data_IF_104371788756
#
_entry.id   IF_104371788756
#
_cell.length_a   1.000
_cell.length_b   1.000
_cell.length_c   1.000
_cell.angle_alpha   90.00
_cell.angle_beta   90.00
_cell.angle_gamma   90.00
#
_symmetry.space_group_name_H-M   'P 1'
#
loop_
_entity.id
_entity.type
_entity.pdbx_description
1 polymer ?
#
# COMPACT_ATOMS: atom_id res chain seq x y z
N UNK A 1 -12.15 -12.64 -31.42
CA UNK A 1 -11.31 -12.88 -30.53
C UNK A 1 -11.70 -12.61 -28.87
N UNK A 2 -12.21 -13.66 -28.15
CA UNK A 2 -13.02 -13.38 -27.44
C UNK A 2 -11.85 -12.74 -26.07
N UNK A 3 -11.93 -11.49 -25.41
CA UNK A 3 -11.32 -10.96 -24.14
C UNK A 3 -11.92 -12.15 -22.92
N UNK A 4 -11.35 -12.76 -22.39
CA UNK A 4 -11.81 -13.51 -21.37
C UNK A 4 -11.65 -12.79 -20.12
N UNK A 5 -12.70 -12.05 -19.99
CA UNK A 5 -12.69 -11.27 -18.78
C UNK A 5 -13.07 -12.53 -17.26
N UNK A 6 -11.97 -11.99 -16.17
CA UNK A 6 -12.48 -12.71 -15.10
C UNK A 6 -14.22 -12.38 -14.49
N UNK A 7 -14.50 -12.94 -14.80
CA UNK A 7 -16.33 -12.65 -14.33
C UNK A 7 -17.06 -13.82 -15.07
N UNK A 8 -18.35 -13.66 -14.35
CA UNK A 8 -19.47 -14.55 -15.00
C UNK A 8 -20.21 -13.71 -16.31
N UNK A 9 -20.13 -14.21 -17.50
CA UNK A 9 -20.56 -14.07 -18.70
C UNK A 9 -21.41 -14.89 -19.33
N UNK A 10 -22.64 -14.65 -19.67
CA UNK A 10 -23.20 -15.61 -20.75
C UNK A 10 -24.21 -14.65 -21.35
N UNK A 11 -24.05 -15.16 -22.93
CA UNK A 11 -24.58 -15.05 -24.35
C UNK A 11 -25.73 -15.57 -24.79
N UNK A 12 -26.52 -14.83 -25.00
CA UNK A 12 -28.11 -15.37 -25.89
C UNK A 12 -28.23 -14.51 -26.97
N UNK A 13 -28.52 -15.41 -27.76
CA UNK A 13 -28.65 -15.41 -29.36
C UNK A 13 -30.08 -15.73 -29.93
N UNK A 14 -30.92 -15.16 -30.19
CA UNK A 14 -32.56 -15.39 -30.26
C UNK A 14 -32.41 -15.54 -32.15
N UNK A 15 -33.87 -16.03 -32.45
CA UNK A 15 -34.52 -16.23 -34.07
C UNK A 15 -34.15 -15.26 -34.98
N UNK A 16 -34.05 -13.50 -33.74
CA UNK A 16 -34.71 -12.45 -34.58
C UNK A 16 -33.02 -11.48 -34.57
N UNK A 17 -31.60 -12.33 -34.66
CA UNK A 17 -30.66 -11.52 -35.02
C UNK A 17 -30.00 -10.26 -33.72
N UNK A 18 -31.22 -10.65 -32.45
CA UNK A 18 -30.70 -10.09 -31.55
C UNK A 18 -29.80 -11.20 -30.06
N UNK A 19 -28.73 -10.13 -30.02
CA UNK A 19 -27.57 -11.02 -28.93
C UNK A 19 -27.53 -10.39 -27.91
N UNK A 20 -28.13 -11.00 -26.58
CA UNK A 20 -27.89 -10.39 -25.23
C UNK A 20 -26.82 -10.94 -24.56
N UNK A 21 -25.93 -10.15 -23.92
CA UNK A 21 -24.76 -10.14 -23.15
C UNK A 21 -24.99 -10.57 -21.37
N UNK A 22 -24.52 -11.09 -20.81
CA UNK A 22 -25.25 -10.77 -19.49
C UNK A 22 -23.89 -10.58 -19.04
N UNK A 23 -23.42 -9.56 -17.75
CA UNK A 23 -22.09 -9.56 -17.60
C UNK A 23 -21.83 -9.58 -15.45
N UNK A 24 -21.49 -10.03 -15.08
CA UNK A 24 -21.33 -9.71 -13.57
C UNK A 24 -19.75 -10.00 -13.00
N UNK A 25 -19.11 -9.37 -12.26
CA UNK A 25 -18.04 -9.14 -12.10
C UNK A 25 -17.69 -8.98 -10.25
N UNK A 26 -17.60 -9.53 -9.20
CA UNK A 26 -17.28 -9.53 -8.01
C UNK A 26 -15.70 -9.75 -7.68
N UNK A 27 -14.98 -8.75 -7.18
CA UNK A 27 -13.69 -8.76 -7.15
C UNK A 27 -13.68 -8.36 -5.75
N UNK A 28 -12.62 -9.45 -4.74
CA UNK A 28 -12.12 -9.32 -3.20
C UNK A 28 -11.12 -8.79 -2.94
N UNK A 29 -10.89 -8.08 -2.06
CA UNK A 29 -9.39 -7.75 -1.58
C UNK A 29 -9.07 -8.57 -0.56
N UNK A 30 -7.85 -8.90 0.03
CA UNK A 30 -6.62 -9.53 0.45
C UNK A 30 -6.03 -8.94 1.30
N UNK A 31 -5.98 -9.41 2.49
CA UNK A 31 -4.75 -8.72 3.73
C UNK A 31 -3.55 -8.68 3.47
N UNK A 32 -3.08 -7.27 3.08
CA UNK A 32 -1.69 -7.31 3.19
C UNK A 32 -0.42 -6.46 3.95
N UNK A 33 0.37 -7.30 4.65
CA UNK A 33 1.37 -6.12 5.61
C UNK A 33 2.25 -5.73 4.55
N UNK A 34 2.10 -4.92 4.48
CA UNK A 34 2.98 -3.82 3.90
C UNK A 34 4.43 -4.16 4.30
N UNK A 35 4.90 -3.88 5.79
CA UNK A 35 6.21 -3.56 6.21
C UNK A 35 5.93 -4.35 7.81
N UNK A 36 7.30 -4.39 8.49
CA UNK A 36 7.62 -4.65 9.76
C UNK A 36 8.74 -4.86 10.13
N UNK A 37 9.43 -3.35 10.24
CA UNK A 37 10.78 -2.57 10.52
C UNK A 37 11.02 -3.27 11.96
N UNK A 38 12.22 -3.50 12.25
CA UNK A 38 12.69 -3.83 13.15
C UNK A 38 14.31 -3.50 13.73
N UNK A 39 14.32 -2.59 14.57
CA UNK A 39 15.59 -1.87 15.28
C UNK A 39 15.79 -2.13 16.70
N UNK A 40 16.73 -2.21 16.85
CA UNK A 40 17.59 -1.94 18.57
C UNK A 40 18.23 -1.00 18.39
N UNK A 41 18.26 -0.18 19.75
CA UNK A 41 18.53 0.56 20.03
C UNK A 41 18.88 0.69 22.03
N UNK A 42 20.25 1.00 22.24
CA UNK A 42 20.17 1.17 23.64
C UNK A 42 19.18 2.52 23.89
N UNK A 43 18.96 2.39 25.26
CA UNK A 43 18.62 3.26 26.26
C UNK A 43 18.46 4.56 26.33
N UNK A 44 17.87 5.47 25.98
CA UNK A 44 18.06 6.69 25.79
C UNK A 44 18.93 7.55 24.38
N UNK A 45 19.08 6.35 23.88
CA UNK A 45 19.79 6.80 22.36
C UNK A 45 18.77 6.85 21.53
N UNK A 46 18.82 7.98 20.36
CA UNK A 46 17.93 7.55 19.09
C UNK A 46 18.57 6.79 18.03
N UNK A 47 17.80 6.30 17.64
CA UNK A 47 18.21 5.05 16.21
C UNK A 47 17.52 5.78 15.35
N UNK A 48 17.55 5.52 14.52
CA UNK A 48 17.21 6.06 12.19
C UNK A 48 17.45 4.23 12.20
N UNK A 49 16.40 4.11 11.23
CA UNK A 49 16.21 2.86 10.09
C UNK A 49 15.85 3.40 8.62
N UNK A 50 16.04 3.29 7.70
CA UNK A 50 16.14 3.89 6.42
C UNK A 50 16.15 2.74 5.15
N UNK A 51 15.13 2.46 4.61
CA UNK A 51 15.45 1.16 3.81
C UNK A 51 14.20 1.78 2.48
N UNK A 52 14.76 2.25 1.26
CA UNK A 52 14.19 2.01 0.10
C UNK A 52 15.28 3.34 -0.89
N UNK A 53 14.08 3.75 -1.70
CA UNK A 53 14.98 4.51 -2.86
C UNK A 53 15.18 5.80 -2.83
N UNK A 54 15.96 6.55 -3.44
CA UNK A 54 16.19 8.30 -3.58
C UNK A 54 15.41 8.48 -5.04
N UNK A 55 13.93 9.48 -4.92
CA UNK A 55 13.46 9.40 -5.90
C UNK A 55 13.92 11.22 -6.52
N UNK A 56 14.12 11.45 -7.71
CA UNK A 56 14.23 12.59 -8.38
C UNK A 56 12.91 13.28 -8.37
N UNK A 57 12.73 14.43 -7.80
CA UNK A 57 11.53 15.50 -8.31
C UNK A 57 11.59 16.53 -8.45
N UNK A 58 11.19 17.18 -9.59
CA UNK A 58 11.30 18.22 -10.17
C UNK A 58 10.40 19.42 -9.76
N UNK A 59 11.22 20.19 -8.86
CA UNK A 59 10.78 21.58 -8.17
C UNK A 59 10.33 22.72 -8.67
N UNK A 60 10.99 22.78 -10.11
CA UNK A 60 11.26 24.26 -10.71
C UNK A 60 11.52 23.71 -12.21
N UNK A 61 10.55 24.19 -13.20
CA UNK A 61 10.99 24.62 -14.79
C UNK A 61 10.66 25.70 -15.29
N UNK A 62 12.22 26.26 -16.02
CA UNK A 62 12.11 27.70 -16.37
C UNK A 62 12.55 27.41 -17.95
N UNK A 63 11.51 28.13 -18.79
CA UNK A 63 11.53 28.62 -19.94
C UNK A 63 12.27 29.94 -20.51
N UNK A 64 13.20 30.35 -21.03
CA UNK A 64 13.43 31.83 -21.21
C UNK A 64 11.97 32.34 -22.47
N UNK A 65 11.19 33.45 -22.24
CA UNK A 65 10.39 33.82 -23.17
C UNK A 65 10.88 34.97 -24.11
N UNK A 66 12.52 35.18 -24.28
CA UNK A 66 13.03 36.00 -25.37
C UNK A 66 13.41 35.45 -26.45
N UNK A 67 12.75 33.67 -26.20
CA UNK A 67 13.27 32.76 -27.78
C UNK A 67 12.59 31.60 -28.14
N UNK A 68 11.68 31.60 -28.71
CA UNK A 68 10.90 30.45 -29.01
C UNK A 68 11.71 29.29 -29.25
N UNK A 69 11.20 28.50 -28.77
CA UNK A 69 12.50 27.13 -28.84
C UNK A 69 13.42 27.28 -27.66
N UNK A 70 13.19 28.09 -26.32
CA UNK A 70 14.46 27.83 -25.43
C UNK A 70 14.52 26.81 -24.88
N UNK A 71 15.28 25.90 -24.49
CA UNK A 71 15.46 24.66 -23.62
C UNK A 71 14.81 24.97 -22.36
N UNK A 72 14.17 24.12 -21.81
CA UNK A 72 13.20 24.21 -20.76
C UNK A 72 14.65 23.34 -19.46
N UNK A 73 14.53 24.65 -18.25
CA UNK A 73 15.69 24.21 -17.54
C UNK A 73 15.07 23.97 -16.08
N UNK A 74 15.24 22.74 -16.07
CA UNK A 74 14.22 22.22 -14.53
C UNK A 74 15.19 21.67 -13.39
N UNK A 75 14.60 21.93 -12.42
CA UNK A 75 15.49 21.84 -10.69
C UNK A 75 14.96 20.82 -10.62
N UNK A 76 15.91 19.95 -10.27
CA UNK A 76 15.20 18.33 -9.50
C UNK A 76 16.08 18.34 -8.02
N UNK A 77 15.33 18.04 -6.85
CA UNK A 77 15.65 17.56 -5.68
C UNK A 77 15.12 16.47 -5.36
N UNK A 78 16.67 15.63 -5.01
CA UNK A 78 16.20 14.19 -4.32
C UNK A 78 15.19 13.89 -3.21
N UNK A 79 14.21 13.03 -3.32
CA UNK A 79 13.50 12.86 -2.12
C UNK A 79 13.85 11.23 -1.23
N UNK A 80 14.14 11.03 -0.37
CA UNK A 80 14.14 9.67 0.65
C UNK A 80 12.91 9.00 0.52
N UNK A 81 12.37 7.74 0.24
CA UNK A 81 11.02 7.39 0.03
C UNK A 81 11.11 5.68 0.23
N UNK A 82 10.69 4.98 0.49
CA UNK A 82 10.37 3.74 1.47
C UNK A 82 9.93 3.46 2.50
N UNK A 83 10.72 2.87 3.55
CA UNK A 83 10.79 2.54 5.24
C UNK A 83 11.23 3.59 6.18
N UNK A 84 10.99 4.61 6.42
CA UNK A 84 11.46 5.33 8.02
C UNK A 84 11.12 5.16 8.99
N UNK A 85 12.56 5.35 9.99
CA UNK A 85 12.24 4.38 11.54
C UNK A 85 12.52 5.10 12.41
N UNK A 86 11.89 6.34 12.90
CA UNK A 86 13.16 7.00 13.98
C UNK A 86 12.34 6.36 15.49
N UNK A 87 13.40 5.49 16.44
CA UNK A 87 12.90 5.51 17.71
C UNK A 87 13.84 6.24 18.41
N UNK A 88 13.72 6.76 20.16
CA UNK A 88 13.91 7.08 20.79
C UNK A 88 13.62 6.43 22.47
N UNK A 89 13.97 5.41 22.65
CA UNK A 89 13.79 4.59 23.98
C UNK A 89 13.90 5.28 25.21
N UNK A 90 13.13 4.84 26.52
CA UNK A 90 12.83 5.35 27.58
C UNK A 90 12.70 4.31 28.24
N UNK A 91 13.47 3.45 29.07
CA UNK A 91 13.33 2.20 29.59
C UNK A 91 13.35 2.90 31.41
N UNK A 92 12.73 1.75 31.97
CA UNK A 92 12.87 2.01 33.62
C UNK A 92 12.95 0.92 33.58
N UNK A 93 13.14 0.40 35.29
CA UNK A 93 13.48 -0.54 36.06
C UNK A 93 12.31 -1.73 35.88
N UNK A 94 10.98 -0.75 36.37
CA UNK A 94 10.30 -1.28 36.27
C UNK A 94 9.04 -2.14 35.30
N UNK A 95 10.62 -2.48 33.68
CA UNK A 95 10.17 -2.93 32.58
C UNK A 95 8.95 -1.97 31.77
N UNK A 96 8.89 -0.29 32.38
CA UNK A 96 7.85 -0.05 31.67
C UNK A 96 8.99 0.90 30.21
N UNK A 97 8.11 0.98 29.21
CA UNK A 97 9.31 1.76 28.16
C UNK A 97 8.29 2.53 27.28
N UNK A 98 9.03 3.87 27.60
CA UNK A 98 8.07 5.29 26.69
C UNK A 98 8.99 5.07 25.77
N UNK A 99 8.63 5.58 24.35
CA UNK A 99 9.19 5.77 23.28
C UNK A 99 8.58 6.76 22.24
N UNK A 100 9.49 7.72 21.58
CA UNK A 100 9.58 8.67 21.44
C UNK A 100 9.41 8.23 19.57
N UNK A 101 8.16 7.91 18.66
CA UNK A 101 8.00 6.81 17.46
C UNK A 101 7.76 7.86 16.37
N UNK A 102 9.21 7.72 15.24
CA UNK A 102 8.18 8.35 14.12
C UNK A 102 8.56 7.46 13.45
N UNK A 103 7.29 6.72 12.34
CA UNK A 103 7.34 6.03 11.74
C UNK A 103 6.90 6.68 10.16
N UNK A 104 7.85 6.41 8.80
CA UNK A 104 7.29 7.02 7.32
C UNK A 104 7.08 5.98 6.80
N UNK A 105 6.24 5.84 5.45
CA UNK A 105 5.83 4.55 4.62
C UNK A 105 5.74 5.21 3.32
N UNK A 106 6.23 5.71 2.71
CA UNK A 106 6.50 6.03 1.12
C UNK A 106 6.51 5.23 0.04
N UNK A 107 5.65 5.48 -0.69
CA UNK A 107 5.48 4.37 -2.06
C UNK A 107 5.28 5.77 -3.20
N UNK A 108 6.41 5.27 -4.01
CA UNK A 108 6.13 5.74 -6.09
C UNK A 108 5.42 5.23 -6.67
N UNK A 109 4.22 6.53 -7.00
CA UNK A 109 3.34 6.00 -7.74
C UNK A 109 2.71 7.23 -9.07
N UNK A 110 2.60 6.83 -10.61
CA UNK A 110 2.81 7.48 -11.55
C UNK A 110 2.01 8.64 -11.17
N UNK A 111 2.48 9.98 -11.50
CA UNK A 111 1.63 10.97 -11.08
C UNK A 111 0.14 11.12 -12.24
N UNK A 112 -1.00 11.49 -12.10
CA UNK A 112 -2.01 11.60 -13.24
C UNK A 112 -3.40 12.81 -12.72
N UNK A 113 -2.48 13.61 -11.81
CA UNK A 113 -3.32 14.53 -11.09
C UNK A 113 -2.97 15.94 -12.42
N UNK A 114 -1.11 15.79 -12.89
CA UNK A 114 -0.76 17.16 -13.07
C UNK A 114 -0.23 16.55 -15.12
N UNK A 115 0.29 17.69 -15.65
CA UNK A 115 0.83 17.32 -16.64
C UNK A 115 2.63 17.59 -16.60
N UNK A 116 3.24 17.52 -15.23
CA UNK A 116 4.65 17.91 -14.57
C UNK A 116 4.69 16.04 -14.67
N UNK A 117 6.01 15.90 -15.46
CA UNK A 117 6.89 14.21 -15.64
C UNK A 117 7.68 14.47 -14.21
N UNK A 118 7.20 14.44 -13.43
CA UNK A 118 7.43 14.34 -11.71
C UNK A 118 6.85 13.23 -10.77
N UNK A 119 6.82 12.53 -10.36
CA UNK A 119 5.93 11.07 -10.09
C UNK A 119 5.25 11.68 -8.12
N UNK A 120 4.54 11.19 -7.94
CA UNK A 120 3.51 11.52 -6.75
C UNK A 120 4.04 10.44 -5.63
N UNK A 121 4.72 11.05 -4.24
CA UNK A 121 4.87 10.16 -3.46
C UNK A 121 3.93 9.85 -2.22
N UNK A 122 3.35 8.91 -2.50
CA UNK A 122 2.22 8.74 -1.37
C UNK A 122 2.60 8.46 -0.14
N UNK A 123 2.80 9.09 1.13
CA UNK A 123 3.62 9.23 2.26
C UNK A 123 2.47 8.70 3.24
N UNK A 124 2.46 7.83 4.00
CA UNK A 124 1.88 7.58 5.67
C UNK A 124 2.65 7.69 6.74
N UNK A 125 3.13 8.49 7.37
CA UNK A 125 3.56 9.29 8.71
C UNK A 125 3.18 9.13 10.04
N UNK A 126 3.41 8.96 11.00
CA UNK A 126 2.88 8.80 12.18
C UNK A 126 4.08 9.09 12.92
N UNK A 127 3.85 10.42 14.12
CA UNK A 127 4.85 10.95 14.98
C UNK A 127 3.84 10.21 16.27
N UNK A 128 4.27 9.61 17.29
CA UNK A 128 3.61 9.51 18.27
C UNK A 128 4.60 9.12 19.22
N UNK A 129 4.32 9.43 20.72
CA UNK A 129 5.06 9.61 22.29
C UNK A 129 4.07 8.26 22.92
N UNK A 130 4.45 7.24 23.16
CA UNK A 130 3.69 6.08 23.79
C UNK A 130 4.76 5.50 25.21
N UNK A 131 3.83 5.13 25.78
CA UNK A 131 4.11 4.68 27.20
C UNK A 131 3.58 3.16 26.91
N UNK A 132 4.49 1.85 27.18
CA UNK A 132 4.11 0.77 27.03
C UNK A 132 5.03 -0.28 28.38
N UNK A 133 4.99 -1.79 28.14
CA UNK A 133 5.86 -2.65 29.12
C UNK A 133 6.19 -3.64 27.93
N UNK A 134 7.29 -3.81 28.38
CA UNK A 134 7.99 -4.62 27.29
C UNK A 134 6.79 -5.81 27.07
N UNK A 135 7.51 -6.17 26.25
CA UNK A 135 6.44 -7.65 25.06
C UNK A 135 4.89 -7.01 24.70
N UNK A 136 4.57 -5.77 25.38
CA UNK A 136 2.74 -5.57 25.02
C UNK A 136 3.13 -4.66 23.76
N UNK A 137 1.72 -5.05 22.68
CA UNK A 137 1.30 -4.26 21.82
C UNK A 137 0.88 -2.93 21.84
N UNK A 138 1.45 -2.30 21.31
CA UNK A 138 0.49 -0.95 21.97
C UNK A 138 0.33 -0.30 20.09
N UNK A 139 -1.16 -0.15 20.08
CA UNK A 139 -1.62 0.76 18.74
C UNK A 139 -1.37 2.36 18.69
N UNK A 140 -0.58 2.63 17.73
CA UNK A 140 -0.20 4.08 17.33
C UNK A 140 -1.00 4.80 17.06
N UNK A 141 -1.78 4.58 15.94
CA UNK A 141 -2.34 4.93 15.32
C UNK A 141 -3.00 4.18 14.14
N UNK A 142 -4.05 4.38 13.51
CA UNK A 142 -4.90 4.15 12.43
C UNK A 142 -5.46 4.82 11.62
N UNK A 143 -5.76 4.58 10.21
CA UNK A 143 -6.49 5.58 9.28
C UNK A 143 -7.63 4.09 8.34
N UNK A 144 -8.87 4.71 8.24
CA UNK A 144 -10.05 4.26 7.91
C UNK A 144 -10.17 4.77 6.71
N UNK A 145 -10.89 4.68 5.20
CA UNK A 145 -10.64 5.30 4.43
C UNK A 145 -11.90 4.74 3.16
N UNK A 146 -12.58 5.24 3.11
CA UNK A 146 -14.13 5.01 2.01
C UNK A 146 -14.45 5.87 1.29
N UNK A 147 -13.75 5.47 -0.19
CA UNK A 147 -14.37 6.19 -1.42
C UNK A 147 -15.17 5.36 -1.89
N UNK A 148 -16.02 5.86 -3.08
CA UNK A 148 -16.43 4.83 -4.01
C UNK A 148 -16.99 5.36 -4.72
N UNK A 149 -17.27 4.93 -6.21
CA UNK A 149 -18.42 4.83 -7.22
C UNK A 149 -19.72 4.39 -7.10
N UNK A 150 -21.05 5.48 -7.36
CA UNK A 150 -21.93 4.84 -8.45
C UNK A 150 -21.71 5.30 -9.89
N UNK A 151 -21.88 4.20 -10.48
CA UNK A 151 -22.13 5.07 -12.14
C UNK A 151 -24.09 3.92 -12.69
N UNK A 152 -24.76 4.57 -12.93
CA UNK A 152 -25.70 3.90 -13.36
C UNK A 152 -25.44 4.85 -15.15
N UNK A 153 -25.51 3.55 -15.69
CA UNK A 153 -26.20 3.95 -17.67
C UNK A 153 -26.49 2.81 -17.77
N UNK A 154 -27.70 3.78 -18.97
CA UNK A 154 -28.83 2.68 -19.42
C UNK A 154 -29.77 3.51 -20.44
N UNK A 155 -30.48 2.80 -21.27
CA UNK A 155 -31.43 3.43 -22.24
C UNK A 155 -32.01 4.38 -21.38
N UNK A 156 -32.34 5.78 -22.27
CA UNK A 156 -33.24 6.49 -21.29
C UNK A 156 -34.46 6.37 -21.78
N UNK A 157 -35.53 6.48 -20.71
CA UNK A 157 -36.77 6.43 -20.56
C UNK A 157 -36.89 4.83 -20.01
N UNK A 158 -36.93 4.12 -20.55
CA UNK A 158 -36.35 2.34 -20.40
C UNK A 158 -35.96 2.37 -19.26
N UNK A 159 -34.83 2.65 -18.78
CA UNK A 159 -34.20 2.29 -17.29
C UNK A 159 -34.59 2.85 -16.53
N UNK A 160 -35.74 3.68 -16.26
CA UNK A 160 -36.82 4.35 -15.18
C UNK A 160 -38.31 3.82 -15.27
N UNK A 161 -38.40 2.23 -15.84
CA UNK A 161 -39.79 1.72 -15.72
C UNK A 161 -39.53 0.90 -14.82
N UNK A 162 -40.35 0.90 -13.21
CA UNK A 162 -40.16 0.13 -12.54
C UNK A 162 -40.63 -1.61 -12.65
N UNK A 163 -39.97 -2.50 -12.73
CA UNK A 163 -39.78 -4.10 -12.31
C UNK A 163 -38.65 -4.49 -13.66
N UNK A 164 -38.87 -3.53 -15.08
CA UNK A 164 -38.72 -4.11 -16.01
C UNK A 164 -37.47 -3.32 -15.98
N UNK A 165 -36.96 -1.90 -15.91
CA UNK A 165 -35.75 -1.03 -16.34
C UNK A 165 -34.45 -1.45 -15.56
N UNK A 166 -34.11 -2.30 -14.91
CA UNK A 166 -33.18 -3.18 -14.55
C UNK A 166 -32.58 -4.15 -15.52
N UNK A 167 -32.81 -4.70 -16.87
CA UNK A 167 -32.44 -4.99 -17.72
C UNK A 167 -31.85 -3.84 -18.61
N UNK A 168 -32.47 -2.65 -18.56
CA UNK A 168 -32.03 -2.02 -19.80
C UNK A 168 -30.91 -0.77 -18.87
N UNK A 169 -30.81 -1.37 -17.68
CA UNK A 169 -29.68 -0.34 -16.98
C UNK A 169 -28.08 -1.41 -16.59
N UNK A 170 -26.72 -0.23 -16.41
CA UNK A 170 -26.03 -0.99 -16.21
C UNK A 170 -25.27 -0.27 -15.07
N UNK A 171 -25.95 -0.89 -13.60
CA UNK A 171 -25.26 -0.34 -12.46
C UNK A 171 -23.52 -0.66 -12.25
N UNK A 172 -23.09 0.23 -12.07
CA UNK A 172 -21.45 -0.31 -11.41
C UNK A 172 -21.34 0.66 -10.09
N UNK A 173 -20.90 -0.51 -9.30
CA UNK A 173 -21.16 -0.13 -8.19
C UNK A 173 -19.22 -0.33 -7.22
N UNK A 174 -18.63 0.46 -7.35
CA UNK A 174 -16.79 0.32 -6.89
C UNK A 174 -16.80 0.94 -5.22
N UNK A 175 -17.67 0.14 -4.29
CA UNK A 175 -16.90 0.63 -2.87
C UNK A 175 -15.55 0.24 -2.50
N UNK A 176 -14.83 1.06 -2.23
CA UNK A 176 -12.98 0.83 -1.84
C UNK A 176 -13.24 1.14 -0.82
N UNK A 177 -12.88 0.23 0.83
CA UNK A 177 -12.30 0.36 2.16
C UNK A 177 -10.85 0.52 2.18
N UNK A 178 -10.15 1.04 2.62
CA UNK A 178 -8.61 0.70 2.79
C UNK A 178 -8.48 1.03 4.27
N UNK A 179 -7.99 0.47 5.25
CA UNK A 179 -7.84 0.09 6.53
C UNK A 179 -6.13 0.16 7.00
N UNK A 180 -5.47 1.20 7.53
CA UNK A 180 -4.18 1.16 7.69
C UNK A 180 -4.40 1.22 9.71
N UNK A 181 -3.43 0.21 10.17
CA UNK A 181 -2.93 -0.02 11.69
C UNK A 181 -1.46 -0.01 11.68
N UNK A 182 -1.09 1.10 12.68
CA UNK A 182 0.27 0.94 13.17
C UNK A 182 0.19 0.03 14.12
N UNK A 183 0.55 -0.79 14.31
CA UNK A 183 1.02 -1.33 15.56
C UNK A 183 2.52 -1.38 16.50
N UNK A 184 2.93 -1.30 17.12
CA UNK A 184 3.99 -1.67 17.90
C UNK A 184 4.28 -2.49 18.74
N UNK A 185 5.63 -3.01 18.85
CA UNK A 185 6.00 -3.99 20.14
C UNK A 185 7.30 -3.59 20.47
N UNK A 186 7.44 -3.55 21.65
CA UNK A 186 8.82 -3.31 22.31
C UNK A 186 9.20 -4.90 23.02
N UNK A 187 10.57 -4.94 22.71
CA UNK A 187 11.81 -5.81 23.49
C UNK A 187 12.60 -5.23 24.16
N UNK A 188 12.82 -5.41 25.72
CA UNK A 188 13.81 -5.03 26.63
C UNK A 188 14.57 -5.89 26.45
N UNK A 189 16.04 -5.94 26.67
CA UNK A 189 16.93 -6.95 26.52
C UNK A 189 18.14 -6.43 27.59
N UNK A 190 18.12 -7.03 28.84
CA UNK A 190 18.83 -6.62 29.65
C UNK A 190 19.79 -7.17 29.81
N UNK A 191 19.92 -8.36 29.20
CA UNK A 191 21.01 -9.61 29.37
C UNK A 191 22.07 -9.67 28.25
N UNK A 192 22.73 -10.74 27.84
CA UNK A 192 23.17 -11.06 26.41
C UNK A 192 23.35 -12.09 26.28
N UNK A 193 22.25 -13.05 27.13
CA UNK A 193 21.59 -14.20 26.65
C UNK A 193 19.99 -13.77 25.81
N UNK A 194 19.43 -12.84 26.64
CA UNK A 194 18.02 -12.21 26.14
C UNK A 194 18.66 -11.83 24.54
N UNK A 195 19.75 -11.03 24.31
CA UNK A 195 19.82 -10.43 23.10
C UNK A 195 20.40 -11.70 21.96
N UNK A 196 21.14 -12.95 22.39
CA UNK A 196 21.30 -13.56 21.65
C UNK A 196 19.74 -14.31 21.15
N UNK A 197 19.04 -15.02 22.66
CA UNK A 197 17.83 -14.94 22.05
C UNK A 197 16.80 -14.39 20.95
N UNK A 198 17.01 -12.85 21.24
CA UNK A 198 16.03 -12.34 20.11
C UNK A 198 16.80 -12.21 19.03
N UNK A 199 18.18 -12.69 18.73
CA UNK A 199 18.75 -12.52 17.41
C UNK A 199 18.40 -13.62 16.41
N UNK A 200 18.19 -14.83 17.83
CA UNK A 200 18.63 -16.24 17.01
C UNK A 200 16.88 -16.64 16.58
N UNK A 201 15.80 -16.21 17.29
CA UNK A 201 14.35 -15.94 16.86
C UNK A 201 13.97 -15.01 15.90
N UNK A 202 15.22 -14.12 15.38
CA UNK A 202 14.97 -13.33 14.18
C UNK A 202 15.72 -14.73 12.66
N UNK A 203 16.86 -14.79 13.23
CA UNK A 203 17.42 -15.52 11.54
C UNK A 203 16.31 -16.74 11.83
N UNK A 204 15.78 -17.34 12.29
CA UNK A 204 15.20 -18.22 12.65
C UNK A 204 13.38 -17.84 11.56
N UNK A 205 12.73 -16.90 12.19
CA UNK A 205 11.95 -16.27 11.46
C UNK A 205 12.31 -15.88 10.32
N UNK A 206 13.11 -15.50 9.47
CA UNK A 206 13.86 -15.23 8.24
C UNK A 206 14.24 -16.06 7.63
N UNK A 207 14.98 -17.49 7.80
CA UNK A 207 14.57 -18.73 7.50
C UNK A 207 13.23 -19.37 7.02
N UNK A 208 12.63 -19.26 7.76
CA UNK A 208 11.08 -19.65 7.48
C UNK A 208 10.42 -18.50 6.55
N UNK A 209 10.49 -18.02 7.01
CA UNK A 209 10.12 -16.96 5.60
C UNK A 209 10.58 -17.02 4.28
N UNK A 210 11.86 -17.40 3.96
CA UNK A 210 12.17 -17.50 2.67
C UNK A 210 12.30 -18.82 2.25
N UNK A 211 11.93 -19.95 3.51
CA UNK A 211 11.26 -21.27 2.53
C UNK A 211 10.00 -21.37 2.61
N UNK A 212 9.47 -20.52 3.00
CA UNK A 212 7.94 -20.41 2.35
C UNK A 212 7.85 -19.68 1.24
N UNK A 213 8.71 -18.32 1.02
CA UNK A 213 8.40 -17.57 -0.16
C UNK A 213 9.03 -18.61 -1.53
N UNK A 214 10.01 -19.69 -0.92
CA UNK A 214 10.54 -20.69 -2.30
C UNK A 214 9.23 -21.44 -2.63
N UNK A 215 8.91 -22.27 -1.88
CA UNK A 215 7.40 -23.07 -1.51
C UNK A 215 6.21 -22.63 -2.47
N UNK A 216 6.08 -21.21 -2.26
CA UNK A 216 5.02 -19.87 -2.98
C UNK A 216 5.15 -19.73 -4.34
N UNK A 217 6.20 -20.21 -4.72
CA UNK A 217 6.51 -19.88 -6.19
C UNK A 217 5.60 -20.84 -7.35
N UNK A 218 4.96 -20.29 -8.22
CA UNK A 218 3.87 -20.91 -9.14
C UNK A 218 5.44 -21.89 -9.85
N UNK A 219 4.78 -23.21 -10.11
CA UNK A 219 4.94 -24.03 -10.85
C UNK A 219 5.22 -23.30 -12.18
N UNK A 220 6.21 -22.76 -12.97
CA UNK A 220 6.44 -22.46 -14.19
C UNK A 220 5.77 -24.02 -15.18
N UNK A 221 5.16 -23.72 -15.50
CA UNK A 221 4.68 -24.97 -16.65
C UNK A 221 5.97 -25.04 -17.42
N UNK A 222 6.08 -26.09 -17.80
CA UNK A 222 7.63 -26.52 -18.17
C UNK A 222 6.99 -26.89 -19.96
N UNK A 223 8.10 -26.08 -20.21
CA UNK A 223 7.77 -26.00 -22.21
C UNK A 223 7.49 -27.17 -22.46
N UNK A 224 5.80 -27.26 -23.03
CA UNK A 224 5.59 -28.57 -24.31
C UNK A 224 6.16 -28.55 -25.18
N UNK A 225 7.37 -29.35 -25.48
CA UNK A 225 8.16 -29.72 -26.98
C UNK A 225 7.29 -30.41 -28.40
#
# INVERSE_FOLDING_TARGET
>A
MATQFPGFSYVYSGRADARVVLNALQSKTEVRILSAPKLSVINNQKASLQVGDQVPIVTQTAQSTDSAGAPIISTVQMRDTGVILEVTPRVNDNGNVILDVMQEVSEVAQTTSSGIDSPTIQRRKIHSIVATRDGFTVALGGLIRESGGRGDSGVPLLKDIPVVGSVFKNNTVDPRRTELVVLLVPHVMRNQSETQAVVDALVDGLEAASSLAEHARPLVPLPTK
#
